data_IF_233552996602
#
_entry.id   IF_233552996602
#
_cell.length_a   1.000
_cell.length_b   1.000
_cell.length_c   1.000
_cell.angle_alpha   90.00
_cell.angle_beta   90.00
_cell.angle_gamma   90.00
#
_symmetry.space_group_name_H-M   'P 1'
#
loop_
_entity.id
_entity.type
_entity.pdbx_description
1 polymer ?
#
# COMPACT_ATOMS: atom_id res chain seq x y z
N UNK A 1 3.14 14.48 -4.39
CA UNK A 1 2.80 13.77 -4.73
C UNK A 1 1.92 12.89 -3.83
N UNK A 2 0.72 12.28 -3.82
CA UNK A 2 0.00 11.47 -3.18
C UNK A 2 0.60 9.93 -2.66
N UNK A 3 1.07 10.06 -1.75
CA UNK A 3 1.22 8.54 -1.03
C UNK A 3 0.42 7.94 -0.33
N UNK A 4 0.16 6.62 -0.77
CA UNK A 4 -0.74 5.80 -0.13
C UNK A 4 -0.05 5.36 0.84
N UNK A 5 -0.23 4.24 1.99
CA UNK A 5 -0.22 2.96 2.73
C UNK A 5 -1.18 2.43 2.55
N UNK A 6 -0.73 1.31 2.64
CA UNK A 6 -1.23 -0.12 2.18
C UNK A 6 -0.93 -1.09 3.43
N UNK A 7 -2.14 -1.49 3.93
CA UNK A 7 -1.69 -2.39 5.25
C UNK A 7 -2.43 -3.85 5.05
N UNK A 8 -1.64 -4.78 5.24
CA UNK A 8 -1.75 -6.07 4.63
C UNK A 8 -3.00 -6.81 6.25
N UNK A 9 -3.35 -7.99 5.96
CA UNK A 9 -4.20 -8.87 7.03
C UNK A 9 -3.02 -9.46 7.69
N UNK A 10 -3.55 -10.12 9.00
CA UNK A 10 -2.24 -10.47 9.55
C UNK A 10 -2.29 -11.96 9.06
N UNK A 11 -3.39 -12.12 8.72
CA UNK A 11 -3.19 -13.83 8.14
C UNK A 11 -2.74 -14.04 6.65
N UNK A 12 -2.40 -12.98 6.16
CA UNK A 12 -1.83 -12.85 5.00
C UNK A 12 -0.14 -13.46 4.45
N UNK A 13 -0.27 -14.52 3.38
CA UNK A 13 0.94 -15.54 3.53
C UNK A 13 1.50 -14.58 2.74
N UNK A 14 2.86 -14.81 2.72
CA UNK A 14 4.12 -14.02 1.86
C UNK A 14 3.88 -13.89 0.42
N UNK A 15 2.89 -14.96 -0.32
CA UNK A 15 2.76 -15.10 -1.41
C UNK A 15 2.35 -14.01 -1.61
N UNK A 16 1.01 -13.46 -0.91
CA UNK A 16 -0.21 -13.07 -1.17
C UNK A 16 0.57 -11.22 -1.15
N UNK A 17 1.00 -11.10 -0.21
CA UNK A 17 1.72 -10.14 0.03
C UNK A 17 2.75 -9.40 -1.18
N UNK A 18 3.21 -10.15 -1.63
CA UNK A 18 4.47 -9.65 -2.67
C UNK A 18 3.61 -9.38 -4.04
N UNK A 19 2.40 -10.63 -3.80
CA UNK A 19 2.12 -9.89 -5.38
C UNK A 19 1.55 -8.52 -5.25
N UNK A 20 0.78 -8.22 -4.01
CA UNK A 20 0.01 -7.03 -3.81
C UNK A 20 1.20 -5.85 -3.69
N UNK A 21 2.47 -6.16 -3.52
CA UNK A 21 3.85 -5.22 -3.68
C UNK A 21 3.76 -5.06 -5.37
N UNK A 22 3.72 -6.22 -5.83
CA UNK A 22 4.11 -6.29 -7.51
C UNK A 22 3.09 -5.40 -8.04
N UNK A 23 1.65 -5.76 -7.87
CA UNK A 23 0.17 -4.75 -8.36
C UNK A 23 0.68 -3.14 -8.23
N UNK A 24 0.84 -3.15 -7.05
CA UNK A 24 1.24 -1.51 -6.23
C UNK A 24 2.20 -0.95 -6.95
N UNK A 25 3.22 -1.15 -7.24
CA UNK A 25 4.61 -1.30 -7.70
C UNK A 25 4.36 -0.97 -8.94
N UNK A 26 3.73 -1.93 -9.87
CA UNK A 26 2.87 -1.91 -11.54
C UNK A 26 1.99 -0.64 -12.02
N UNK A 27 1.41 -0.20 -10.45
CA UNK A 27 0.95 0.85 -11.06
C UNK A 27 1.00 2.44 -10.31
N UNK A 28 2.24 2.30 -9.89
CA UNK A 28 3.04 3.40 -8.98
C UNK A 28 3.44 4.24 -10.01
N UNK A 29 3.54 5.87 -9.86
CA UNK A 29 3.93 6.73 -10.70
C UNK A 29 5.45 6.51 -10.95
N UNK A 30 6.64 5.67 -10.29
CA UNK A 30 7.77 5.25 -10.33
C UNK A 30 7.72 3.94 -10.22
N UNK A 31 7.71 3.17 -10.89
CA UNK A 31 8.04 1.56 -10.55
C UNK A 31 9.09 1.20 -10.53
N UNK A 32 10.59 2.35 -10.56
CA UNK A 32 11.86 2.22 -10.22
C UNK A 32 12.10 2.21 -8.69
N UNK A 33 11.09 3.53 -7.85
CA UNK A 33 11.15 3.49 -6.81
C UNK A 33 10.45 2.31 -5.65
N UNK A 34 11.81 2.14 -4.80
CA UNK A 34 11.22 1.61 -3.64
C UNK A 34 10.06 1.38 -3.10
N UNK A 35 9.29 0.59 -2.35
CA UNK A 35 8.27 1.00 -1.91
C UNK A 35 8.50 0.62 -0.12
N UNK A 36 7.78 2.02 0.43
CA UNK A 36 8.26 2.20 1.69
C UNK A 36 7.48 0.81 2.72
N UNK A 37 8.14 -0.29 2.85
CA UNK A 37 7.72 -0.79 3.69
C UNK A 37 7.65 -0.87 5.07
N UNK A 38 6.67 -1.15 5.98
CA UNK A 38 7.02 -1.48 7.15
C UNK A 38 6.45 -2.86 8.27
N UNK A 39 6.94 -3.33 8.92
CA UNK A 39 7.04 -4.06 9.33
C UNK A 39 6.78 -4.62 11.23
N UNK A 40 6.21 -4.01 11.81
CA UNK A 40 5.71 -3.00 13.30
C UNK A 40 4.92 -4.59 13.97
N UNK A 41 5.45 -5.75 14.45
CA UNK A 41 4.79 -6.58 15.42
C UNK A 41 3.70 -7.49 14.11
N UNK A 42 2.47 -7.50 14.55
CA UNK A 42 1.53 -8.09 13.43
C UNK A 42 1.20 -7.09 12.51
N UNK A 43 1.59 -5.65 12.39
CA UNK A 43 1.41 -4.57 11.34
C UNK A 43 2.26 -5.19 10.08
N UNK A 44 2.00 -5.35 9.07
CA UNK A 44 2.57 -5.33 7.96
C UNK A 44 2.07 -4.70 6.43
N UNK A 45 3.04 -3.76 5.85
CA UNK A 45 2.53 -3.39 5.06
C UNK A 45 3.91 -2.46 4.29
N UNK A 46 3.10 -1.08 3.30
CA UNK A 46 4.01 -0.86 2.53
C UNK A 46 3.08 0.89 2.34
N UNK A 47 4.07 2.13 2.32
CA UNK A 47 3.95 3.09 1.38
C UNK A 47 4.31 2.99 -0.19
N UNK A 48 3.20 4.01 -1.43
CA UNK A 48 3.53 3.93 -2.61
C UNK A 48 3.04 4.81 -3.15
N UNK A 49 3.70 5.94 -3.97
CA UNK A 49 3.35 6.64 -4.34
C UNK A 49 2.79 6.51 -5.55
N UNK A 50 1.36 6.61 -4.90
CA UNK A 50 0.32 6.90 -6.83
C UNK A 50 -0.30 8.06 -7.19
N UNK A 51 -0.69 7.91 -8.27
CA UNK A 51 -1.81 8.93 -8.37
C UNK A 51 -2.85 8.71 -8.01
N UNK A 52 -3.27 10.02 -7.66
CA UNK A 52 -4.67 10.76 -7.00
C UNK A 52 -5.84 9.95 -7.16
N UNK A 53 -6.18 9.69 -8.93
CA UNK A 53 -7.16 8.48 -9.21
C UNK A 53 -6.95 7.18 -9.16
N UNK A 54 -5.57 6.83 -8.65
CA UNK A 54 -5.43 5.28 -8.26
C UNK A 54 -6.10 4.46 -7.01
N UNK A 55 -6.26 5.95 -6.03
CA UNK A 55 -6.50 5.04 -4.67
C UNK A 55 -7.81 4.28 -4.80
N UNK A 56 -8.67 5.15 -5.53
CA UNK A 56 -10.00 4.51 -5.79
C UNK A 56 -9.55 2.92 -6.27
N UNK A 57 -8.57 2.68 -7.69
CA UNK A 57 -8.28 1.26 -8.14
C UNK A 57 -7.57 0.60 -6.58
N UNK A 58 -6.61 0.73 -6.26
CA UNK A 58 -6.11 0.28 -5.00
C UNK A 58 -6.96 -0.11 -3.92
N UNK A 59 -8.53 -0.76 -4.38
CA UNK A 59 -9.37 -0.81 -3.06
C UNK A 59 -9.28 -1.94 -2.16
N UNK A 60 -9.43 -2.14 -1.15
CA UNK A 60 -9.12 -3.37 -0.01
C UNK A 60 -9.74 -4.57 -0.64
N UNK A 61 -10.69 -4.17 -1.77
CA UNK A 61 -11.12 -5.58 -2.55
C UNK A 61 -10.06 -6.09 -3.49
N UNK A 62 -9.53 -4.99 -4.22
CA UNK A 62 -8.31 -5.68 -5.52
C UNK A 62 -7.19 -6.85 -4.73
N UNK A 63 -7.29 -7.05 -3.00
CA UNK A 63 -6.61 -8.40 -2.96
C UNK A 63 -6.75 -8.93 -1.58
N UNK A 64 -6.90 -10.19 -1.79
CA UNK A 64 -6.85 -10.97 -0.33
C UNK A 64 -6.50 -10.62 0.91
N UNK A 65 -4.84 -10.24 0.37
CA UNK A 65 -4.05 -9.68 1.76
C UNK A 65 -4.36 -8.21 2.46
N UNK A 66 -4.95 -7.14 1.28
CA UNK A 66 -5.44 -5.96 1.58
C UNK A 66 -6.30 -6.46 2.68
N UNK A 67 -5.90 -5.25 4.03
CA UNK A 67 -6.61 -4.64 5.34
C UNK A 67 -7.31 -3.73 5.34
N UNK A 68 -6.15 -2.68 4.82
CA UNK A 68 -6.89 -0.85 4.50
C UNK A 68 -6.23 -0.56 3.14
N UNK A 69 -6.22 0.43 2.84
CA UNK A 69 -5.46 1.71 2.20
C UNK A 69 -6.31 2.54 2.27
N UNK A 70 -5.28 3.98 3.02
CA UNK A 70 -5.16 5.02 3.40
C UNK A 70 -4.42 6.01 2.49
N UNK A 71 -5.09 7.19 2.26
CA UNK A 71 -3.90 8.16 1.52
C UNK A 71 -2.87 8.77 2.97
N UNK A 72 -1.19 8.60 2.53
CA UNK A 72 -0.50 9.19 3.75
C UNK A 72 -1.10 11.11 3.46
N UNK A 73 -1.78 11.26 4.39
CA UNK A 73 -1.95 12.34 4.61
C UNK A 73 -1.23 13.28 5.35
N UNK A 74 -1.49 14.57 5.20
CA UNK A 74 -0.25 15.78 6.29
C UNK A 74 -1.06 15.53 7.67
N UNK A 75 -1.07 14.99 8.76
CA UNK A 75 -0.87 15.51 9.77
C UNK A 75 -0.44 17.01 10.36
N UNK A 76 -1.48 17.71 10.38
CA UNK A 76 -1.46 19.10 11.11
C UNK A 76 -1.34 18.85 12.39
N UNK A 77 -1.01 19.57 12.95
CA UNK A 77 -0.52 19.59 14.30
C UNK A 77 -1.10 21.14 14.85
N UNK A 78 -1.86 20.50 15.52
CA UNK A 78 -3.14 21.37 16.48
C UNK A 78 -2.16 22.47 17.35
#
# INVERSE_FOLDING_TARGET
>A
MPKIIVTFKENATEAERNEAKAKARAASVDPNKPLDEYNIGSFKGFGVDMPDDYVSTFDVNSHAAVKAVEHDGEVTTQ
#
